data_IF_699886637801
#
_entry.id   IF_699886637801
#
_cell.length_a   1.000
_cell.length_b   1.000
_cell.length_c   1.000
_cell.angle_alpha   90.00
_cell.angle_beta   90.00
_cell.angle_gamma   90.00
#
_symmetry.space_group_name_H-M   'P 1'
#
loop_
_entity.id
_entity.type
_entity.pdbx_description
1 polymer ?
#
# COMPACT_ATOMS: atom_id res chain seq x y z
N UNK A 1 -25.07 -31.21 -4.49
CA UNK A 1 -24.87 -29.46 -4.55
C UNK A 1 -23.60 -29.25 -3.48
N UNK A 2 -22.59 -28.21 -3.69
CA UNK A 2 -21.82 -28.04 -2.34
C UNK A 2 -22.40 -26.64 -1.74
N UNK A 3 -21.90 -26.28 -0.74
CA UNK A 3 -22.46 -25.16 0.14
C UNK A 3 -22.97 -23.77 -0.46
N UNK A 4 -23.68 -23.05 -0.78
CA UNK A 4 -23.08 -21.33 -1.48
C UNK A 4 -22.97 -20.76 0.18
N UNK A 5 -21.93 -19.57 -0.65
CA UNK A 5 -21.70 -18.90 0.76
C UNK A 5 -22.67 -17.76 0.46
N UNK A 6 -22.49 -16.51 1.55
CA UNK A 6 -23.11 -15.05 0.87
C UNK A 6 -22.05 -14.46 0.28
N UNK A 7 -20.90 -15.08 0.85
CA UNK A 7 -19.59 -13.81 0.62
C UNK A 7 -18.47 -15.15 0.42
N UNK A 8 -17.88 -14.60 -0.72
CA UNK A 8 -16.19 -15.20 -1.60
C UNK A 8 -15.23 -14.29 -1.46
N UNK A 9 -14.39 -13.78 -0.49
CA UNK A 9 -13.32 -13.14 -0.75
C UNK A 9 -11.67 -13.90 -1.54
N UNK A 10 -11.42 -13.08 -2.76
CA UNK A 10 -10.45 -14.33 -3.49
C UNK A 10 -9.09 -13.24 -2.73
N UNK A 11 -8.31 -13.83 -2.22
CA UNK A 11 -6.93 -13.34 -1.74
C UNK A 11 -6.94 -12.74 -0.31
N UNK A 12 -6.29 -13.67 0.81
CA UNK A 12 -5.63 -13.64 2.04
C UNK A 12 -4.81 -12.20 2.42
N UNK A 13 -4.48 -11.55 1.58
CA UNK A 13 -3.87 -10.81 1.74
C UNK A 13 -4.25 -8.90 2.77
N UNK A 14 -3.70 -8.27 2.82
CA UNK A 14 -3.99 -6.76 3.91
C UNK A 14 -5.69 -6.47 3.41
N UNK A 15 -6.51 -6.69 2.12
CA UNK A 15 -7.49 -6.39 1.72
C UNK A 15 -8.77 -7.42 2.40
N UNK A 16 -8.34 -8.36 1.58
CA UNK A 16 -9.05 -9.80 2.20
C UNK A 16 -9.23 -9.97 3.38
N UNK A 17 -8.04 -10.07 3.91
CA UNK A 17 -8.10 -10.56 5.70
C UNK A 17 -8.70 -9.17 6.37
N UNK A 18 -8.31 -7.78 6.24
CA UNK A 18 -8.97 -7.10 7.07
C UNK A 18 -10.84 -7.03 6.71
N UNK A 19 -11.13 -7.27 5.78
CA UNK A 19 -12.26 -7.30 5.52
C UNK A 19 -13.00 -8.49 6.06
N UNK A 20 -12.40 -9.68 6.50
CA UNK A 20 -12.49 -11.08 6.79
C UNK A 20 -12.36 -10.77 9.04
N UNK A 21 -12.17 -10.21 9.05
CA UNK A 21 -11.90 -9.74 10.52
C UNK A 21 -12.93 -8.52 10.74
N UNK A 22 -13.45 -7.72 9.85
CA UNK A 22 -14.29 -7.14 10.56
C UNK A 22 -15.68 -8.04 9.68
N UNK A 23 -16.02 -8.85 8.79
CA UNK A 23 -16.80 -9.64 9.05
C UNK A 23 -16.94 -10.71 10.30
N UNK A 24 -15.71 -10.91 10.84
CA UNK A 24 -15.77 -11.94 12.19
C UNK A 24 -16.67 -11.39 13.28
N UNK A 25 -17.09 -9.96 13.27
CA UNK A 25 -17.68 -9.60 14.35
C UNK A 25 -19.26 -10.29 14.36
N UNK A 26 -19.96 -10.37 15.82
CA UNK A 26 -20.90 -10.89 16.20
C UNK A 26 -22.16 -11.25 15.08
N UNK A 27 -22.17 -9.47 14.69
CA UNK A 27 -23.70 -8.84 14.32
C UNK A 27 -23.69 -9.56 12.84
N UNK A 28 -22.06 -10.17 12.40
CA UNK A 28 -22.01 -10.88 11.21
C UNK A 28 -22.33 -12.32 11.25
N UNK A 29 -22.90 -12.85 12.08
CA UNK A 29 -23.03 -14.37 12.44
C UNK A 29 -24.21 -15.28 11.78
N UNK A 30 -25.01 -14.39 10.92
CA UNK A 30 -25.52 -15.08 10.10
C UNK A 30 -25.51 -14.94 8.54
N UNK A 31 -24.09 -14.26 8.15
CA UNK A 31 -23.20 -14.33 6.71
C UNK A 31 -22.34 -14.82 6.73
N UNK A 32 -22.16 -15.93 6.27
CA UNK A 32 -21.31 -16.99 5.34
C UNK A 32 -19.98 -16.88 4.83
N UNK A 33 -19.05 -16.34 5.09
CA UNK A 33 -17.68 -16.09 4.54
C UNK A 33 -16.93 -17.00 4.33
N UNK A 34 -16.27 -16.71 3.04
CA UNK A 34 -14.91 -18.00 2.53
C UNK A 34 -13.73 -16.99 2.18
N UNK A 35 -12.92 -17.02 2.42
CA UNK A 35 -11.61 -16.90 2.25
C UNK A 35 -10.68 -17.44 1.32
N UNK A 36 -10.77 -17.16 0.47
CA UNK A 36 -9.46 -18.34 -0.84
C UNK A 36 -8.27 -17.90 -1.18
N UNK A 37 -7.08 -17.75 -0.20
CA UNK A 37 -5.93 -17.87 -0.47
C UNK A 37 -5.10 -18.54 -0.71
N UNK A 38 -3.82 -18.30 -1.97
CA UNK A 38 -3.26 -19.24 -2.47
C UNK A 38 -2.04 -19.84 -1.89
N UNK A 39 -1.49 -18.55 -0.74
CA UNK A 39 -0.25 -19.22 0.51
C UNK A 39 -0.73 -20.52 1.32
N UNK A 40 0.16 -21.49 1.38
CA UNK A 40 0.16 -22.06 2.14
C UNK A 40 0.47 -21.67 3.57
N UNK A 41 0.96 -21.05 3.93
CA UNK A 41 1.36 -20.40 5.17
C UNK A 41 1.24 -18.79 5.12
N UNK A 42 1.00 -18.16 6.41
CA UNK A 42 1.78 -16.78 6.24
C UNK A 42 3.49 -17.00 6.76
N UNK A 43 3.78 -15.93 6.30
CA UNK A 43 4.95 -15.61 6.84
C UNK A 43 5.63 -13.68 6.66
N UNK A 44 6.54 -13.56 7.25
CA UNK A 44 6.98 -11.91 7.26
C UNK A 44 6.99 -11.60 5.65
N UNK A 45 6.55 -11.11 5.05
CA UNK A 45 6.49 -11.20 3.34
C UNK A 45 7.26 -9.93 2.83
N UNK A 46 6.78 -8.59 4.13
CA UNK A 46 6.71 -7.63 3.88
C UNK A 46 6.56 -6.50 4.80
N UNK A 47 6.83 -5.68 5.19
CA UNK A 47 6.92 -4.83 5.80
C UNK A 47 5.96 -3.14 5.70
N UNK A 48 5.05 -3.16 6.01
CA UNK A 48 4.04 -1.64 5.92
C UNK A 48 4.41 -0.86 6.25
N UNK A 49 4.72 0.56 5.86
CA UNK A 49 4.87 1.95 6.70
C UNK A 49 4.18 2.87 6.00
N UNK A 50 3.44 3.38 6.74
CA UNK A 50 2.21 4.65 6.67
C UNK A 50 2.59 5.86 7.86
N UNK A 51 1.77 6.89 7.18
CA UNK A 51 1.27 8.23 7.72
C UNK A 51 -0.14 7.72 9.27
N UNK A 52 0.05 7.97 10.03
CA UNK A 52 -1.20 8.23 10.51
C UNK A 52 -0.81 9.18 11.88
N UNK A 53 -2.33 10.22 12.21
CA UNK A 53 -2.64 10.95 12.92
C UNK A 53 -3.79 10.27 13.94
N UNK A 54 -4.17 8.98 14.23
CA UNK A 54 -4.97 8.64 14.72
C UNK A 54 -4.92 7.15 14.92
N UNK A 55 -5.74 6.49 15.86
CA UNK A 55 -5.49 5.06 16.40
C UNK A 55 -6.43 4.55 15.18
N UNK A 56 -5.69 3.50 14.46
CA UNK A 56 -6.52 2.41 13.96
C UNK A 56 -6.77 0.92 14.50
N UNK A 57 -7.16 0.10 13.93
CA UNK A 57 -7.38 -0.94 14.39
C UNK A 57 -6.38 -1.85 14.79
N UNK A 58 -5.45 -1.85 13.97
CA UNK A 58 -4.04 -2.41 13.69
C UNK A 58 -2.92 -1.50 14.83
N UNK A 59 -2.91 -0.55 15.03
CA UNK A 59 -2.24 0.52 15.92
C UNK A 59 -1.62 -0.17 16.56
N UNK A 60 -1.85 -1.27 17.91
CA UNK A 60 -1.29 -2.18 18.46
C UNK A 60 -0.30 -3.11 18.32
N UNK A 61 -0.21 -3.27 17.14
CA UNK A 61 0.66 -3.87 16.00
C UNK A 61 2.13 -3.62 15.62
N UNK A 62 1.44 -2.37 15.46
CA UNK A 62 3.20 -1.39 15.00
C UNK A 62 3.94 -1.61 15.94
N UNK A 63 5.36 -2.33 14.71
CA UNK A 63 6.48 -2.73 15.59
C UNK A 63 7.38 -1.06 16.17
N UNK A 64 7.24 0.23 15.27
CA UNK A 64 7.53 1.45 15.95
C UNK A 64 6.73 2.79 14.99
N UNK A 65 6.95 3.69 15.68
CA UNK A 65 6.33 5.58 15.22
C UNK A 65 7.04 5.88 16.04
N UNK A 66 7.55 6.78 14.31
CA UNK A 66 8.30 7.86 14.91
C UNK A 66 7.59 9.53 14.34
N UNK A 67 7.91 10.57 14.87
CA UNK A 67 7.32 11.98 14.79
C UNK A 67 8.46 12.25 13.79
N UNK A 68 9.41 11.84 13.72
CA UNK A 68 10.72 12.35 12.95
C UNK A 68 11.43 12.01 11.57
N UNK A 69 11.77 12.86 10.75
CA UNK A 69 12.21 12.08 9.36
C UNK A 69 12.67 13.14 8.86
N UNK A 70 13.54 12.55 7.58
CA UNK A 70 14.36 13.40 6.70
C UNK A 70 14.11 13.02 5.84
N UNK A 71 14.52 14.03 4.52
CA UNK A 71 14.32 14.09 3.00
C UNK A 71 15.94 15.05 2.46
N UNK A 72 16.75 14.05 1.66
CA UNK A 72 17.95 14.74 1.14
C UNK A 72 18.08 14.62 -0.32
N UNK A 73 19.13 15.02 -0.56
CA UNK A 73 19.79 15.13 -2.33
C UNK A 73 20.81 15.70 -2.27
N UNK A 74 21.98 15.27 -2.26
CA UNK A 74 22.80 15.53 -1.59
C UNK A 74 23.53 16.02 -0.83
N UNK A 75 24.04 17.68 -0.72
CA UNK A 75 24.29 18.40 0.81
C UNK A 75 23.03 19.00 1.24
N UNK A 76 21.84 18.86 0.57
CA UNK A 76 20.91 19.98 1.12
C UNK A 76 19.65 18.54 1.65
N UNK A 77 19.20 18.88 2.89
CA UNK A 77 18.42 17.46 3.79
C UNK A 77 17.44 19.16 4.58
N UNK A 78 16.52 17.88 4.95
CA UNK A 78 15.17 18.54 5.35
C UNK A 78 15.10 18.03 6.41
N UNK A 79 15.19 18.15 7.34
CA UNK A 79 14.50 17.73 9.08
C UNK A 79 13.02 18.04 8.98
N UNK A 80 12.76 17.06 9.14
CA UNK A 80 10.57 17.52 9.39
C UNK A 80 10.44 16.57 10.92
N UNK A 81 9.88 17.13 11.34
CA UNK A 81 8.51 17.30 13.06
C UNK A 81 7.49 17.00 12.66
N UNK A 82 6.72 16.47 13.14
CA UNK A 82 4.86 16.41 13.25
C UNK A 82 4.81 16.25 14.69
N UNK A 83 4.07 17.09 15.27
CA UNK A 83 3.64 17.28 16.56
C UNK A 83 1.86 15.71 16.57
N UNK A 84 1.51 16.40 15.48
CA UNK A 84 0.15 15.47 15.07
C UNK A 84 0.27 14.67 14.33
N UNK A 85 1.03 14.12 13.20
CA UNK A 85 1.44 12.70 12.73
C UNK A 85 2.71 11.81 12.88
N UNK A 86 2.26 10.80 13.22
CA UNK A 86 3.33 9.71 13.27
C UNK A 86 3.36 9.13 11.85
N UNK A 87 4.88 8.54 11.42
CA UNK A 87 5.36 7.52 10.85
C UNK A 87 5.43 6.31 11.43
N UNK A 88 4.54 5.21 10.83
CA UNK A 88 4.80 4.08 11.45
C UNK A 88 4.84 3.12 10.20
N UNK A 89 5.82 1.75 11.20
CA UNK A 89 5.98 0.57 10.74
C UNK A 89 5.31 -0.25 11.38
N UNK A 90 4.61 -1.62 10.26
CA UNK A 90 4.18 -2.69 10.50
C UNK A 90 4.34 -4.01 9.93
N UNK A 91 5.17 -4.98 10.51
CA UNK A 91 5.46 -6.14 10.20
C UNK A 91 4.68 -6.88 9.68
N UNK A 92 3.98 -7.89 8.50
CA UNK A 92 3.43 -8.21 8.13
C UNK A 92 2.99 -9.27 8.57
N UNK A 93 4.14 -10.20 9.21
CA UNK A 93 3.57 -11.64 10.55
C UNK A 93 2.71 -11.15 11.21
N UNK A 94 3.14 -10.29 12.18
CA UNK A 94 2.21 -9.52 13.16
C UNK A 94 0.37 -8.96 12.65
N UNK A 95 0.58 -8.55 11.42
CA UNK A 95 -0.60 -8.48 11.18
C UNK A 95 -1.18 -10.11 10.51
N UNK A 96 -0.74 -10.59 10.12
CA UNK A 96 -1.18 -11.74 9.18
C UNK A 96 -1.75 -13.03 10.91
N UNK A 97 -0.72 -13.02 12.05
CA UNK A 97 -0.86 -14.12 12.67
C UNK A 97 -2.21 -12.97 13.72
N UNK A 98 -2.81 -12.11 14.05
CA UNK A 98 -3.64 -11.07 14.49
C UNK A 98 -4.93 -11.44 13.79
N UNK A 99 -4.83 -11.43 12.48
CA UNK A 99 -6.38 -11.86 11.61
C UNK A 99 -6.70 -13.26 11.19
N UNK A 100 -5.11 -14.14 11.60
CA UNK A 100 -6.05 -15.42 11.55
C UNK A 100 -6.47 -15.59 12.82
N UNK A 101 -5.93 -15.32 13.48
CA UNK A 101 -6.36 -15.74 14.97
C UNK A 101 -7.67 -15.08 15.85
N UNK A 102 -7.89 -13.77 14.48
CA UNK A 102 -9.50 -13.74 14.75
C UNK A 102 -10.52 -14.20 13.94
N UNK A 103 -10.20 -14.63 12.52
CA UNK A 103 -10.78 -15.71 11.83
C UNK A 103 -11.03 -16.58 12.18
N UNK A 104 -10.25 -17.37 12.65
CA UNK A 104 -10.13 -18.68 13.43
C UNK A 104 -11.39 -18.65 14.88
N UNK A 105 -11.21 -17.92 15.29
CA UNK A 105 -12.18 -18.01 16.78
C UNK A 105 -13.66 -17.61 16.23
N UNK A 106 -13.87 -17.07 14.89
CA UNK A 106 -15.35 -16.97 14.43
C UNK A 106 -15.61 -17.86 13.82
N UNK A 107 -16.99 -18.53 13.65
CA UNK A 107 -18.11 -19.82 13.65
C UNK A 107 -18.37 -19.29 12.24
N UNK A 108 -18.79 -18.40 11.52
CA UNK A 108 -18.90 -17.50 10.58
C UNK A 108 -18.31 -17.27 9.15
N UNK A 109 -17.20 -17.30 9.38
CA UNK A 109 -15.65 -17.20 8.57
C UNK A 109 -15.01 -17.82 8.57
N UNK A 110 -14.50 -18.43 7.37
CA UNK A 110 -13.69 -19.40 6.93
C UNK A 110 -12.58 -19.00 5.71
N UNK A 111 -11.53 -19.51 6.66
CA UNK A 111 -10.05 -19.13 5.84
C UNK A 111 -9.59 -20.31 5.07
N UNK A 112 -9.33 -20.42 3.91
CA UNK A 112 -9.00 -22.06 3.30
C UNK A 112 -6.90 -21.21 2.59
N UNK A 113 -6.43 -21.58 3.11
CA UNK A 113 -5.33 -21.34 2.47
C UNK A 113 -4.52 -22.50 1.27
N UNK A 114 -3.65 -22.42 0.20
CA UNK A 114 -3.60 -23.36 -0.50
C UNK A 114 -4.64 -23.36 -1.29
N UNK A 115 -5.66 -22.46 -1.77
CA UNK A 115 -6.30 -22.42 -2.47
C UNK A 115 -6.22 -21.02 -4.09
N UNK A 116 -5.54 -21.86 -4.57
CA UNK A 116 -5.23 -21.12 -5.84
C UNK A 116 -6.40 -20.64 -6.75
N UNK A 117 -7.18 -19.72 -6.93
CA UNK A 117 -8.09 -19.49 -8.01
C UNK A 117 -7.77 -19.67 -9.55
N UNK A 118 -8.14 -20.21 -10.42
CA UNK A 118 -8.49 -20.54 -11.63
C UNK A 118 -9.14 -19.51 -12.23
N UNK A 119 -10.80 -19.16 -12.15
CA UNK A 119 -11.27 -19.44 -12.57
C UNK A 119 -12.98 -18.39 -11.81
N UNK A 120 -13.61 -17.23 -12.24
CA UNK A 120 -14.84 -16.38 -11.83
C UNK A 120 -15.62 -16.68 -12.71
N UNK A 121 -16.30 -16.93 -12.53
CA UNK A 121 -17.93 -16.97 -13.60
C UNK A 121 -19.44 -16.48 -13.17
N UNK A 122 -19.33 -15.05 -13.27
CA UNK A 122 -21.17 -14.59 -12.47
C UNK A 122 -21.96 -15.53 -13.50
N UNK A 123 -23.18 -16.34 -12.70
CA UNK A 123 -24.21 -16.91 -13.23
C UNK A 123 -25.20 -15.62 -13.78
N UNK A 124 -25.31 -14.57 -12.63
CA UNK A 124 -26.52 -13.89 -12.26
C UNK A 124 -25.51 -12.95 -11.49
N UNK A 125 -26.95 -11.51 -10.78
CA UNK A 125 -26.07 -10.83 -10.00
C UNK A 125 -25.73 -11.34 -8.92
N UNK A 126 -26.06 -12.47 -8.06
CA UNK A 126 -26.03 -13.33 -7.11
C UNK A 126 -25.91 -14.78 -7.33
N UNK A 127 -24.96 -14.88 -7.97
CA UNK A 127 -24.68 -16.74 -7.99
C UNK A 127 -23.48 -16.40 -8.86
N UNK A 128 -22.58 -17.15 -8.30
CA UNK A 128 -21.18 -16.89 -9.06
C UNK A 128 -20.36 -17.93 -8.50
N UNK A 129 -19.76 -18.74 -9.28
CA UNK A 129 -19.06 -20.24 -9.60
C UNK A 129 -17.89 -19.56 -9.41
N UNK A 130 -16.45 -19.95 -8.53
CA UNK A 130 -14.74 -19.70 -8.17
C UNK A 130 -14.57 -21.34 -8.36
N UNK A 131 -13.68 -21.06 -9.47
CA UNK A 131 -13.13 -22.60 -9.60
C UNK A 131 -11.87 -22.74 -9.03
N UNK A 132 -11.27 -23.36 -8.24
CA UNK A 132 -10.05 -23.59 -8.31
C UNK A 132 -9.19 -24.31 -8.93
N UNK A 133 -7.96 -24.52 -8.92
CA UNK A 133 -6.82 -24.95 -10.12
C UNK A 133 -7.50 -26.45 -9.42
N UNK A 134 -7.49 -26.90 -8.19
CA UNK A 134 -7.33 -28.50 -8.16
C UNK A 134 -8.88 -29.06 -8.73
N UNK A 135 -9.70 -28.26 -9.51
CA UNK A 135 -10.94 -28.35 -10.39
C UNK A 135 -12.23 -28.34 -9.17
N UNK A 136 -11.97 -27.74 -8.01
CA UNK A 136 -13.01 -27.51 -6.91
C UNK A 136 -13.76 -26.35 -7.63
N UNK A 137 -15.44 -26.22 -7.22
CA UNK A 137 -16.29 -25.30 -7.60
C UNK A 137 -16.91 -25.15 -6.40
N UNK A 138 -16.78 -23.80 -6.20
CA UNK A 138 -17.22 -22.97 -4.95
C UNK A 138 -18.50 -21.85 -5.30
N UNK A 139 -19.28 -22.25 -4.91
CA UNK A 139 -20.65 -20.92 -5.20
C UNK A 139 -20.59 -20.13 -3.85
N UNK A 140 -20.90 -18.92 -4.86
CA UNK A 140 -20.98 -17.65 -4.34
C UNK A 140 -22.45 -16.93 -4.25
N UNK A 141 -23.23 -16.02 -3.28
CA UNK A 141 -23.61 -14.94 -3.79
C UNK A 141 -22.79 -13.78 -4.31
N UNK A 142 -22.02 -13.34 -3.54
CA UNK A 142 -20.88 -12.25 -4.10
C UNK A 142 -19.65 -12.98 -3.50
N UNK A 143 -18.78 -12.25 -5.00
CA UNK A 143 -17.45 -12.46 -4.80
C UNK A 143 -16.33 -11.22 -4.84
N UNK A 144 -15.50 -10.94 -3.84
CA UNK A 144 -14.71 -9.94 -3.83
C UNK A 144 -13.47 -10.33 -3.90
N UNK A 145 -12.78 -9.28 -4.60
CA UNK A 145 -11.52 -9.88 -5.56
C UNK A 145 -10.31 -8.85 -4.79
N UNK A 146 -9.26 -9.40 -3.48
CA UNK A 146 -8.37 -8.64 -2.92
C UNK A 146 -7.31 -8.96 -3.58
N UNK A 147 -7.03 -10.01 -4.73
CA UNK A 147 -5.96 -10.09 -5.60
C UNK A 147 -5.65 -9.16 -5.61
N UNK A 148 -3.66 -9.08 -6.13
CA UNK A 148 -3.37 -7.77 -6.82
C UNK A 148 -3.62 -7.90 -8.58
N UNK A 149 -3.93 -6.99 -8.69
CA UNK A 149 -3.81 -7.16 -10.05
C UNK A 149 -2.68 -7.62 -10.69
N UNK A 150 -2.38 -9.03 -11.78
CA UNK A 150 -1.20 -9.09 -12.59
C UNK A 150 -0.52 -7.33 -13.50
N UNK A 151 0.70 -7.17 -12.93
CA UNK A 151 1.30 -6.02 -13.74
C UNK A 151 1.54 -6.72 -15.09
N UNK A 152 0.31 -6.35 -15.61
CA UNK A 152 0.17 -6.80 -17.03
C UNK A 152 0.62 -5.90 -18.19
N UNK A 153 1.29 -5.51 -17.98
CA UNK A 153 1.93 -3.97 -18.72
C UNK A 153 3.58 -3.76 -18.50
N UNK A 154 4.36 -3.87 -19.64
CA UNK A 154 5.52 -3.42 -19.66
C UNK A 154 5.74 -2.10 -20.05
N UNK A 155 4.57 -1.39 -20.36
CA UNK A 155 4.38 -0.06 -20.47
C UNK A 155 3.70 0.80 -18.83
N UNK A 156 4.74 1.78 -18.20
CA UNK A 156 4.40 2.42 -17.50
C UNK A 156 5.03 2.45 -15.99
N UNK A 157 5.06 3.37 -15.70
CA UNK A 157 5.59 3.62 -14.50
C UNK A 157 5.25 2.26 -13.14
N UNK A 158 6.68 2.12 -12.10
CA UNK A 158 6.45 1.20 -11.11
C UNK A 158 7.51 1.56 -10.05
N UNK A 159 6.81 1.94 -8.94
CA UNK A 159 7.83 1.77 -7.58
C UNK A 159 8.45 0.28 -7.35
N UNK A 160 10.13 0.28 -7.14
CA UNK A 160 10.23 -1.26 -7.28
C UNK A 160 11.89 -1.17 -6.24
N UNK A 161 11.32 -2.44 -5.04
CA UNK A 161 12.43 -2.05 -4.07
C UNK A 161 12.78 -2.91 -3.80
N UNK A 162 14.25 -3.40 -2.81
CA UNK A 162 13.98 -4.55 -2.38
C UNK A 162 15.01 -3.66 -0.80
N UNK A 163 14.56 -4.54 0.29
CA UNK A 163 15.06 -4.19 2.10
C UNK A 163 15.41 -5.26 2.06
N UNK A 164 16.96 -4.36 3.17
CA UNK A 164 17.65 -5.63 3.96
C UNK A 164 17.65 -4.79 5.40
N UNK A 165 17.01 -5.62 5.95
CA UNK A 165 16.79 -5.73 7.59
C UNK A 165 18.49 -5.99 8.29
N UNK A 166 18.95 -4.98 8.61
CA UNK A 166 20.30 -5.46 9.21
C UNK A 166 20.69 -4.87 10.39
N UNK A 167 21.55 -5.67 11.41
CA UNK A 167 21.91 -5.63 12.50
C UNK A 167 23.55 -5.38 12.18
N UNK A 168 24.19 -4.17 13.42
CA UNK A 168 25.50 -3.52 13.56
C UNK A 168 25.50 -3.64 15.14
N UNK A 169 26.53 -4.32 15.38
CA UNK A 169 27.51 -4.49 16.50
C UNK A 169 27.62 -2.87 17.41
N UNK A 170 27.86 -1.87 16.72
CA UNK A 170 27.62 -0.44 17.12
C UNK A 170 26.32 0.33 17.16
N UNK A 171 26.53 1.36 17.72
CA UNK A 171 25.25 2.32 17.40
C UNK A 171 25.85 3.21 16.32
N UNK A 172 24.89 3.19 15.05
CA UNK A 172 24.88 3.48 13.86
C UNK A 172 23.73 4.50 13.61
N UNK A 173 22.86 4.07 13.63
CA UNK A 173 21.24 4.39 13.11
C UNK A 173 20.59 5.40 14.14
N UNK A 174 19.95 6.61 13.56
CA UNK A 174 19.17 7.80 14.67
C UNK A 174 17.92 6.56 14.63
N UNK A 175 17.84 6.49 16.16
CA UNK A 175 16.71 5.54 16.12
C UNK A 175 15.42 6.67 16.45
N UNK A 176 15.81 7.67 16.49
CA UNK A 176 14.12 8.52 17.04
C UNK A 176 14.10 9.52 15.14
N UNK A 177 14.38 8.89 13.92
CA UNK A 177 14.14 10.17 12.92
C UNK A 177 14.39 8.90 11.88
N UNK A 178 13.03 8.87 10.83
CA UNK A 178 13.32 7.86 9.77
C UNK A 178 14.22 8.78 8.63
N UNK A 179 14.93 7.75 7.82
CA UNK A 179 15.00 9.15 6.54
C UNK A 179 14.30 8.24 5.58
N UNK A 180 13.14 9.16 5.07
CA UNK A 180 12.42 9.12 4.37
C UNK A 180 12.79 8.59 3.14
N UNK A 181 13.70 9.32 2.59
CA UNK A 181 14.22 9.59 1.28
C UNK A 181 15.35 9.78 1.01
N UNK A 182 16.13 9.77 0.92
CA UNK A 182 18.01 9.87 0.31
C UNK A 182 17.95 9.62 -0.70
N UNK A 183 18.16 11.08 -1.72
CA UNK A 183 17.88 10.71 -3.12
C UNK A 183 18.87 10.73 -3.49
N UNK A 184 19.55 9.82 -4.52
CA UNK A 184 20.76 9.35 -5.51
C UNK A 184 19.84 9.93 -6.87
N UNK A 185 20.64 10.79 -7.39
CA UNK A 185 20.03 11.34 -9.11
C UNK A 185 20.68 10.86 -9.87
N UNK A 186 19.66 9.52 -11.04
CA UNK A 186 19.86 8.96 -11.82
C UNK A 186 19.22 9.39 -12.99
N UNK A 187 19.17 9.23 -14.19
CA UNK A 187 18.85 9.55 -15.92
C UNK A 187 17.98 8.23 -15.81
N UNK A 188 17.86 7.24 -15.19
CA UNK A 188 16.30 6.21 -15.34
C UNK A 188 15.57 5.80 -14.61
N UNK A 189 15.49 6.98 -13.12
CA UNK A 189 14.59 7.38 -12.74
C UNK A 189 14.35 8.01 -11.57
N UNK A 190 13.33 7.66 -10.42
CA UNK A 190 13.85 8.14 -9.15
C UNK A 190 14.57 7.42 -8.33
N UNK A 191 15.83 7.29 -7.91
CA UNK A 191 16.54 6.68 -6.96
C UNK A 191 16.83 6.90 -5.27
N UNK A 192 16.35 6.42 -4.36
CA UNK A 192 16.44 7.03 -3.02
C UNK A 192 16.88 5.55 -2.46
N UNK A 193 17.30 5.69 -0.85
CA UNK A 193 17.29 4.91 -0.01
C UNK A 193 16.12 5.55 0.86
N UNK A 194 15.82 4.17 1.56
CA UNK A 194 14.26 4.43 2.77
C UNK A 194 15.28 3.92 4.26
N UNK A 195 15.31 4.14 5.07
CA UNK A 195 15.79 3.92 6.68
C UNK A 195 14.56 4.15 7.53
N UNK A 196 14.11 2.87 7.79
CA UNK A 196 13.48 3.07 9.49
C UNK A 196 14.14 1.91 10.67
N UNK A 197 15.14 2.78 11.43
CA UNK A 197 15.74 2.73 12.24
C UNK A 197 14.98 2.10 13.43
N UNK A 198 14.76 1.20 14.08
CA UNK A 198 13.99 0.19 14.92
C UNK A 198 14.79 0.24 16.45
N UNK A 199 16.43 0.60 16.03
CA UNK A 199 16.98 0.83 17.09
C UNK A 199 18.30 1.62 16.91
N UNK A 200 19.05 2.13 17.56
CA UNK A 200 20.49 2.28 17.44
C UNK A 200 21.51 1.20 16.71
N UNK A 201 20.99 -0.19 16.84
CA UNK A 201 21.72 -1.10 15.86
C UNK A 201 20.90 -2.51 15.24
N UNK A 202 19.96 -1.47 15.12
CA UNK A 202 19.01 -2.53 14.10
C UNK A 202 17.99 -1.62 13.18
N UNK A 203 18.29 -1.68 11.51
CA UNK A 203 17.12 -1.00 10.40
C UNK A 203 17.07 -1.83 9.86
N UNK A 204 15.81 -1.48 8.88
CA UNK A 204 15.48 -1.68 7.40
C UNK A 204 15.94 -0.57 6.48
N UNK A 205 16.84 -1.01 5.73
CA UNK A 205 17.24 -0.37 4.59
C UNK A 205 16.87 -0.61 3.95
N UNK A 206 15.88 0.01 2.66
CA UNK A 206 15.69 -0.12 0.92
C UNK A 206 16.47 0.65 0.35
N UNK A 207 16.73 -0.15 -1.25
CA UNK A 207 17.09 0.48 -1.96
C UNK A 207 15.83 0.76 -2.84
N UNK A 208 15.09 1.86 -3.25
CA UNK A 208 14.05 2.15 -4.09
C UNK A 208 13.89 3.05 -4.70
N UNK A 209 13.14 2.28 -6.23
CA UNK A 209 13.27 3.43 -7.29
C UNK A 209 11.76 3.21 -8.19
N UNK A 210 11.24 4.30 -8.32
CA UNK A 210 10.42 5.28 -9.16
C UNK A 210 11.02 4.83 -10.77
N UNK A 211 10.33 3.83 -11.83
CA UNK A 211 11.12 3.88 -13.24
C UNK A 211 10.09 3.33 -13.93
N UNK A 212 10.44 3.18 -14.97
CA UNK A 212 9.97 2.18 -16.34
C UNK A 212 9.93 0.97 -15.88
N UNK A 213 8.77 0.33 -16.19
CA UNK A 213 8.46 -1.29 -15.77
C UNK A 213 10.09 -2.38 -16.09
N UNK A 214 10.60 -2.15 -17.55
CA UNK A 214 11.48 -2.59 -17.46
C UNK A 214 12.89 -2.20 -17.34
N UNK A 215 12.85 -1.74 -16.57
CA UNK A 215 14.59 -0.85 -15.62
C UNK A 215 14.54 -2.19 -14.67
N UNK A 216 15.45 -2.55 -14.79
CA UNK A 216 16.02 -3.85 -13.38
C UNK A 216 17.35 -3.31 -12.78
N UNK A 217 17.50 -2.38 -11.72
CA UNK A 217 18.58 -2.02 -10.99
C UNK A 217 19.32 -3.31 -10.30
N UNK A 218 20.19 -3.09 -9.88
CA UNK A 218 20.98 -4.06 -9.11
C UNK A 218 21.37 -3.56 -7.54
N UNK A 219 20.32 -4.15 -6.95
CA UNK A 219 19.50 -3.29 -5.90
C UNK A 219 20.56 -3.85 -4.97
N UNK A 220 20.92 -5.12 -5.50
CA UNK A 220 22.11 -6.08 -4.20
C UNK A 220 23.74 -5.14 -3.94
N UNK A 221 23.36 -4.75 -4.87
CA UNK A 221 24.94 -3.69 -4.93
C UNK A 221 24.60 -2.21 -4.58
N UNK A 222 23.93 -2.05 -4.42
CA UNK A 222 23.37 -0.01 -4.35
C UNK A 222 23.34 -0.47 -2.91
N UNK A 223 22.93 -1.56 -2.10
CA UNK A 223 22.50 -1.69 -0.70
C UNK A 223 23.80 -1.85 0.10
N UNK A 224 24.57 -2.79 -0.97
CA UNK A 224 26.11 -2.84 0.02
C UNK A 224 27.01 -1.75 -0.40
N UNK A 225 26.64 -0.78 -0.85
CA UNK A 225 27.50 0.02 -1.14
C UNK A 225 26.82 0.84 -0.11
N UNK A 226 25.86 1.47 -0.13
CA UNK A 226 25.04 2.09 0.95
C UNK A 226 25.74 1.58 2.18
N UNK A 227 25.44 0.43 2.48
CA UNK A 227 25.26 0.21 3.67
C UNK A 227 26.84 0.29 3.89
N UNK A 228 28.26 0.46 3.17
CA UNK A 228 29.38 0.98 3.36
C UNK A 228 29.57 1.97 3.65
N UNK A 229 28.91 3.09 2.92
CA UNK A 229 28.91 4.62 3.58
C UNK A 229 28.67 4.80 4.59
N UNK A 230 27.29 4.18 5.46
CA UNK A 230 26.11 4.03 6.67
C UNK A 230 27.24 3.70 7.82
N UNK A 231 27.19 2.52 7.75
CA UNK A 231 27.93 1.45 8.58
C UNK A 231 29.66 1.64 8.86
N UNK A 232 30.19 1.71 7.75
CA UNK A 232 31.78 1.97 7.50
C UNK A 232 32.04 0.06 7.51
N UNK A 233 33.12 0.68 8.01
CA UNK A 233 34.55 -0.85 7.88
C UNK A 233 33.61 -1.83 8.89
N UNK A 234 32.41 -1.74 9.61
CA UNK A 234 31.60 -2.47 10.45
C UNK A 234 31.11 -3.33 10.03
N UNK A 235 31.17 -4.66 10.12
CA UNK A 235 30.46 -5.95 10.06
C UNK A 235 28.67 -5.76 10.44
N UNK A 236 27.51 -6.54 9.35
CA UNK A 236 26.50 -6.36 9.67
C UNK A 236 26.08 -7.68 9.30
N UNK A 237 24.94 -7.95 10.10
CA UNK A 237 24.07 -9.26 9.48
C UNK A 237 22.90 -9.03 8.80
N UNK A 238 22.71 -9.69 7.92
CA UNK A 238 20.97 -9.68 7.15
C UNK A 238 19.88 -10.24 8.01
N UNK A 239 19.14 -9.81 8.66
CA UNK A 239 18.30 -10.83 9.58
C UNK A 239 16.99 -11.40 8.77
N UNK A 240 16.62 -10.20 7.59
CA UNK A 240 15.38 -10.46 7.10
C UNK A 240 15.44 -9.70 5.69
N UNK A 241 14.95 -10.08 4.49
CA UNK A 241 15.08 -9.68 3.18
C UNK A 241 13.40 -9.07 2.32
N UNK A 242 13.18 -8.33 2.20
CA UNK A 242 11.57 -7.76 1.40
C UNK A 242 12.01 -7.73 -0.13
N UNK A 243 11.16 -7.54 -0.52
CA UNK A 243 10.96 -6.76 -1.89
C UNK A 243 9.51 -6.65 -2.59
N UNK A 244 9.64 -5.80 -3.78
CA UNK A 244 8.27 -5.23 -4.10
C UNK A 244 7.80 -4.35 -5.34
N UNK A 245 7.32 -4.67 -6.23
CA UNK A 245 6.88 -3.99 -7.18
C UNK A 245 5.39 -3.33 -7.25
N UNK A 246 5.15 -2.31 -7.27
CA UNK A 246 3.90 -1.15 -7.25
C UNK A 246 3.74 -0.51 -8.42
N UNK A 247 2.85 -1.33 -9.00
CA UNK A 247 2.26 -0.50 -10.36
C UNK A 247 1.57 0.77 -10.18
N UNK A 248 2.16 2.08 -10.88
CA UNK A 248 1.52 3.31 -9.97
C UNK A 248 0.78 3.71 -10.93
N UNK A 249 0.20 3.41 -12.25
CA UNK A 249 -1.22 3.30 -12.32
C UNK A 249 -2.54 3.05 -11.82
N UNK A 250 -3.68 4.24 -12.45
CA UNK A 250 -4.57 3.59 -12.00
C UNK A 250 -5.15 2.10 -12.42
N UNK A 251 -6.21 1.71 -11.57
CA UNK A 251 -6.99 0.45 -11.91
C UNK A 251 -8.00 0.82 -12.17
N UNK A 252 -8.78 0.30 -13.42
CA UNK A 252 -9.91 0.83 -14.11
C UNK A 252 -10.92 -0.96 -13.89
N UNK A 253 -11.68 -1.00 -13.11
CA UNK A 253 -12.47 -1.78 -12.90
C UNK A 253 -13.22 -2.07 -14.11
N UNK A 254 -13.24 -3.41 -14.10
CA UNK A 254 -14.21 -3.71 -15.69
C UNK A 254 -15.67 -4.19 -15.42
N UNK A 255 -16.07 -3.88 -16.65
CA UNK A 255 -17.91 -4.03 -15.93
C UNK A 255 -17.91 -5.52 -16.08
N UNK A 256 -18.83 -6.09 -14.63
CA UNK A 256 -19.10 -7.20 -14.63
C UNK A 256 -17.84 -7.84 -13.65
N UNK A 257 -17.00 -7.37 -13.24
CA UNK A 257 -15.83 -8.26 -12.35
C UNK A 257 -16.05 -7.64 -10.92
N UNK A 258 -16.17 -8.85 -10.74
CA UNK A 258 -15.63 -8.61 -8.94
C UNK A 258 -15.55 -7.64 -8.59
N UNK A 259 -16.29 -6.91 -7.09
CA UNK A 259 -15.70 -5.82 -6.94
C UNK A 259 -14.74 -5.72 -6.25
N UNK A 260 -13.19 -5.46 -6.69
CA UNK A 260 -12.03 -5.09 -6.54
C UNK A 260 -12.13 -4.93 -4.78
N UNK A 261 -11.00 -5.15 -4.46
CA UNK A 261 -10.54 -4.59 -3.07
C UNK A 261 -8.82 -4.86 -2.75
N UNK A 262 -8.33 -3.81 -1.51
CA UNK A 262 -7.40 -3.52 -1.49
C UNK A 262 -6.32 -2.52 -2.83
N UNK A 263 -5.42 -3.49 -3.29
CA UNK A 263 -4.53 -2.16 -4.31
C UNK A 263 -5.17 -2.73 -5.79
N UNK A 264 -5.49 -3.65 -6.11
CA UNK A 264 -6.69 -3.78 -7.53
C UNK A 264 -7.62 -3.22 -6.83
N UNK A 265 -8.07 -2.70 -6.11
CA UNK A 265 -9.57 -2.04 -5.88
C UNK A 265 -9.41 -0.57 -5.70
N UNK A 266 -7.93 -0.22 -6.39
CA UNK A 266 -7.53 1.48 -6.31
C UNK A 266 -6.88 2.22 -5.12
N UNK A 267 -6.80 1.60 -3.45
CA UNK A 267 -6.25 1.64 -2.53
C UNK A 267 -5.11 2.40 -2.23
N UNK A 268 -4.19 1.81 -3.32
CA UNK A 268 -2.66 2.22 -3.47
C UNK A 268 -2.83 3.97 -4.20
N UNK A 269 -2.42 4.76 -3.75
CA UNK A 269 -2.15 5.87 -4.20
C UNK A 269 -0.84 5.84 -5.32
N UNK A 270 -1.38 6.31 -6.61
CA UNK A 270 -0.17 6.26 -7.22
C UNK A 270 1.32 7.01 -7.49
N UNK A 271 0.89 8.19 -6.79
CA UNK A 271 2.10 9.18 -6.60
C UNK A 271 3.64 8.74 -5.34
N UNK A 272 2.66 7.86 -4.73
CA UNK A 272 3.02 7.67 -3.29
C UNK A 272 3.46 6.02 -2.98
N UNK A 273 2.91 5.48 -3.43
CA UNK A 273 2.87 3.68 -3.13
C UNK A 273 2.24 3.51 -1.77
N UNK A 274 1.22 4.61 -1.03
CA UNK A 274 0.85 4.03 0.20
C UNK A 274 -0.45 3.76 -0.13
N UNK A 275 -0.88 2.77 0.69
CA UNK A 275 -2.18 1.43 0.25
C UNK A 275 -2.76 1.37 1.57
N UNK A 276 -2.18 1.44 3.34
CA UNK A 276 -2.43 0.30 4.40
C UNK A 276 -3.84 1.04 4.79
N UNK A 277 -3.79 2.77 5.62
CA UNK A 277 -4.61 3.04 6.05
C UNK A 277 -5.78 3.19 4.61
N UNK A 278 -5.70 3.22 3.54
CA UNK A 278 -7.05 3.54 2.86
C UNK A 278 -7.46 1.75 2.54
N UNK A 279 -6.68 1.00 2.84
CA UNK A 279 -7.11 -0.72 2.70
C UNK A 279 -7.81 -0.84 3.99
N UNK A 280 -7.40 -0.73 5.04
CA UNK A 280 -8.06 -0.68 5.97
C UNK A 280 -9.18 -0.01 6.20
N UNK A 281 -9.50 1.07 6.04
CA UNK A 281 -10.71 2.04 6.50
C UNK A 281 -11.41 1.22 5.05
N UNK A 282 -11.27 0.92 3.69
CA UNK A 282 -12.07 0.82 3.37
C UNK A 282 -12.83 -0.35 3.33
N UNK A 283 -12.44 -1.65 4.41
CA UNK A 283 -13.21 -2.99 4.69
C UNK A 283 -13.98 -2.68 5.38
N UNK A 284 -13.59 -1.34 6.52
CA UNK A 284 -14.29 -1.12 7.28
C UNK A 284 -15.90 -0.80 6.55
N UNK A 285 -15.18 0.18 6.19
CA UNK A 285 -16.63 1.09 5.39
C UNK A 285 -17.54 -0.15 4.68
N UNK A 286 -16.78 -1.11 3.75
CA UNK A 286 -17.87 -2.13 3.26
C UNK A 286 -18.15 -2.91 4.59
N UNK A 287 -17.73 -3.50 5.32
CA UNK A 287 -18.52 -3.99 6.65
C UNK A 287 -19.48 -3.44 7.51
N UNK A 288 -19.49 -1.64 7.49
CA UNK A 288 -20.51 -0.62 7.82
C UNK A 288 -21.61 -0.71 7.14
N UNK A 289 -21.96 -0.83 5.46
CA UNK A 289 -22.93 -1.13 4.54
C UNK A 289 -23.08 -2.18 4.82
N UNK A 290 -22.96 -3.35 4.60
CA UNK A 290 -23.13 -4.32 4.80
C UNK A 290 -24.11 -4.40 6.19
N UNK A 291 -23.49 -4.31 7.64
CA UNK A 291 -24.14 -4.09 8.56
C UNK A 291 -25.70 -3.38 8.28
N UNK A 292 -25.48 -1.99 7.90
CA UNK A 292 -26.78 -1.25 7.33
C UNK A 292 -27.83 -2.18 6.66
N UNK A 293 -27.51 -2.54 5.52
CA UNK A 293 -28.25 -3.36 4.39
C UNK A 293 -28.82 -4.51 5.71
N UNK A 294 -27.99 -5.69 6.51
CA UNK A 294 -28.87 -6.44 7.32
C UNK A 294 -30.00 -5.79 8.66
N UNK A 295 -29.71 -4.39 9.16
CA UNK A 295 -30.77 -3.80 9.30
C UNK A 295 -31.86 -3.67 8.77
N UNK A 296 -31.91 -3.03 7.38
CA UNK A 296 -32.84 -2.40 6.47
C UNK A 296 -33.63 -4.12 6.02
N UNK A 297 -32.95 -5.64 6.34
CA UNK A 297 -33.85 -6.31 5.52
C UNK A 297 -33.27 -6.22 3.67
N UNK A 298 -32.02 -5.85 3.14
CA UNK A 298 -31.78 -5.60 2.20
C UNK A 298 -30.19 -6.47 2.30
N UNK A 299 -30.21 -7.13 2.57
CA UNK A 299 -28.86 -7.92 2.53
C UNK A 299 -28.83 -8.64 1.44
N UNK A 300 -30.27 -9.16 0.73
CA UNK A 300 -29.90 -10.02 -0.70
C UNK A 300 -29.89 -9.04 -1.86
N UNK A 301 -29.84 -7.75 -2.05
CA UNK A 301 -29.42 -7.02 -3.42
C UNK A 301 -28.57 -6.22 -2.37
N UNK A 302 -27.96 -6.50 -1.57
CA UNK A 302 -26.64 -5.48 -1.39
C UNK A 302 -25.66 -5.74 -2.13
N UNK A 303 -24.72 -4.60 -2.69
CA UNK A 303 -23.84 -4.49 -3.11
C UNK A 303 -22.65 -4.39 -2.42
N UNK A 304 -21.55 -3.95 -2.28
CA UNK A 304 -20.42 -3.14 -1.71
C UNK A 304 -19.99 -2.56 -2.77
N UNK A 305 -19.60 -0.73 -2.04
CA UNK A 305 -18.99 0.18 -3.53
C UNK A 305 -17.62 -0.28 -3.54
N UNK A 306 -16.73 -0.15 -4.30
CA UNK A 306 -15.57 -0.02 -4.29
C UNK A 306 -14.97 1.27 -4.02
N UNK A 307 -13.86 1.23 -3.91
CA UNK A 307 -12.84 2.56 -3.01
C UNK A 307 -13.16 3.58 -4.38
N UNK A 308 -12.99 4.73 -3.74
CA UNK A 308 -13.36 6.22 -4.41
C UNK A 308 -12.16 6.83 -3.47
N UNK A 309 -11.12 7.33 -4.48
CA UNK A 309 -9.67 8.42 -4.45
C UNK A 309 -10.78 9.74 -4.71
N UNK A 310 -10.11 11.08 -3.93
CA UNK A 310 -11.08 12.16 -4.43
C UNK A 310 -10.32 12.52 -5.98
N UNK A 311 -11.24 13.01 -6.83
CA UNK A 311 -10.79 13.13 -7.85
C UNK A 311 -9.96 14.11 -8.51
N UNK A 312 -9.52 15.38 -7.58
CA UNK A 312 -8.44 15.84 -7.87
C UNK A 312 -7.24 15.37 -7.35
N UNK A 313 -7.09 14.65 -6.35
CA UNK A 313 -6.41 14.03 -6.46
C UNK A 313 -5.46 12.85 -6.80
N UNK A 314 -6.57 12.13 -7.55
CA UNK A 314 -6.11 11.15 -8.67
C UNK A 314 -5.54 12.13 -10.22
N UNK A 315 -6.17 13.15 -10.16
CA UNK A 315 -5.97 14.17 -11.24
C UNK A 315 -4.45 14.72 -11.22
N UNK A 316 -4.09 14.88 -9.82
CA UNK A 316 -3.03 15.55 -9.14
C UNK A 316 -1.98 15.08 -9.19
N UNK A 317 -1.49 13.22 -8.81
CA UNK A 317 -1.01 12.22 -8.87
C UNK A 317 -0.55 11.88 -10.03
N UNK A 318 -1.52 11.67 -11.26
CA UNK A 318 -1.34 11.40 -12.58
C UNK A 318 -0.72 12.67 -13.35
N UNK A 319 -0.37 13.83 -12.71
CA UNK A 319 0.52 15.39 -13.36
C UNK A 319 1.65 15.08 -13.13
N UNK A 320 1.67 14.64 -11.77
CA UNK A 320 2.85 14.27 -10.58
C UNK A 320 3.77 13.64 -11.56
N UNK A 321 3.09 12.26 -11.82
CA UNK A 321 3.92 11.06 -12.48
C UNK A 321 4.29 11.44 -13.80
N UNK A 322 3.34 12.03 -14.42
CA UNK A 322 3.87 12.47 -15.92
C UNK A 322 5.33 13.60 -15.49
N UNK A 323 5.09 14.30 -14.83
CA UNK A 323 6.24 15.52 -14.83
C UNK A 323 7.34 14.66 -14.19
N UNK A 324 7.49 13.60 -13.38
CA UNK A 324 8.90 12.86 -12.96
C UNK A 324 9.31 12.32 -13.99
N UNK A 325 8.27 11.14 -15.00
CA UNK A 325 8.73 10.23 -16.22
C UNK A 325 9.16 11.60 -16.96
N UNK A 326 8.94 12.67 -17.80
CA UNK A 326 9.46 13.42 -18.46
C UNK A 326 11.12 14.24 -17.81
N UNK A 327 11.30 14.34 -16.47
CA UNK A 327 12.86 15.03 -15.93
C UNK A 327 13.03 14.19 -14.89
N UNK A 328 13.20 13.07 -15.02
CA UNK A 328 14.09 12.13 -14.11
C UNK A 328 15.60 13.06 -13.43
N UNK A 329 16.12 13.36 -13.79
CA UNK A 329 17.43 14.07 -13.36
C UNK A 329 16.80 15.62 -12.18
N UNK A 330 15.78 16.15 -12.33
CA UNK A 330 15.33 17.09 -11.24
C UNK A 330 14.52 16.25 -10.53
N UNK A 331 14.18 15.20 -10.47
CA UNK A 331 12.71 14.75 -9.28
C UNK A 331 13.29 14.95 -8.44
N UNK A 332 14.23 14.71 -7.74
CA UNK A 332 14.44 14.84 -6.57
C UNK A 332 14.50 16.44 -6.26
N UNK A 333 14.85 17.27 -7.19
CA UNK A 333 14.79 18.90 -6.91
C UNK A 333 12.81 19.25 -6.26
N UNK A 334 12.01 18.76 -7.09
CA UNK A 334 10.63 18.52 -7.19
C UNK A 334 10.30 17.58 -5.44
N UNK A 335 10.74 16.76 -5.67
CA UNK A 335 10.68 16.16 -3.79
C UNK A 335 11.28 17.20 -2.47
N UNK A 336 12.34 17.98 -2.86
CA UNK A 336 13.03 18.75 -1.53
C UNK A 336 12.46 19.74 -1.99
N UNK A 337 11.77 20.50 -3.11
CA UNK A 337 10.75 21.41 -2.44
C UNK A 337 9.72 21.33 -2.18
N UNK A 338 8.53 20.50 -2.54
CA UNK A 338 7.77 19.87 -1.67
C UNK A 338 7.63 19.51 -0.36
N UNK A 339 8.78 19.11 -0.08
CA UNK A 339 9.25 19.06 1.54
C UNK A 339 9.36 19.96 2.10
N UNK A 340 10.35 21.08 1.46
CA UNK A 340 11.01 21.66 2.34
C UNK A 340 10.33 23.59 2.28
N UNK A 341 8.96 23.32 1.56
CA UNK A 341 8.38 24.63 1.14
C UNK A 341 6.98 24.78 1.47
N UNK A 342 6.46 23.64 2.32
CA UNK A 342 5.18 23.53 2.59
C UNK A 342 5.44 23.03 3.98
N UNK A 343 4.33 23.24 5.37
CA UNK A 343 4.07 22.68 6.62
C UNK A 343 4.12 21.49 6.98
N UNK A 344 4.76 20.27 7.50
CA UNK A 344 5.32 19.37 7.32
C UNK A 344 3.80 18.39 7.74
N UNK A 345 2.45 19.09 8.39
CA UNK A 345 1.33 18.73 8.33
C UNK A 345 0.36 18.57 7.15
N UNK A 346 0.79 19.80 6.63
CA UNK A 346 -0.09 19.65 5.28
C UNK A 346 0.68 18.75 4.25
N UNK A 347 1.98 18.55 3.91
CA UNK A 347 2.42 17.97 3.06
C UNK A 347 1.77 16.33 3.58
N UNK A 348 2.21 16.28 4.97
CA UNK A 348 1.10 14.89 5.28
C UNK A 348 0.07 14.26 4.75
N UNK A 349 -0.60 15.66 5.34
CA UNK A 349 -2.26 15.41 4.83
C UNK A 349 -2.50 15.26 3.21
N UNK A 350 -1.48 15.86 2.29
CA UNK A 350 -1.94 15.63 0.99
C UNK A 350 -0.98 14.54 0.46
N UNK A 351 0.00 13.98 1.31
CA UNK A 351 0.66 12.36 0.83
C UNK A 351 -0.63 11.46 1.37
N UNK A 352 -1.35 11.78 2.03
CA UNK A 352 -2.42 10.42 2.61
C UNK A 352 -3.94 10.70 1.73
N UNK A 353 -3.67 11.79 0.64
CA UNK A 353 -4.89 12.03 0.09
C UNK A 353 -6.49 13.14 1.11
N UNK A 354 -5.82 13.40 2.40
CA UNK A 354 -6.44 13.98 3.33
C UNK A 354 -6.79 15.84 3.61
N UNK A 355 -6.25 15.74 2.71
CA UNK A 355 -5.22 17.65 2.43
C UNK A 355 -6.75 18.23 1.75
N UNK A 356 -6.99 19.56 2.63
CA UNK A 356 -7.89 20.54 2.58
C UNK A 356 -7.61 20.94 1.07
N UNK A 357 -8.68 21.65 -0.13
CA UNK A 357 -8.61 22.39 -1.29
C UNK A 357 -7.60 23.85 -1.11
N UNK A 358 -7.17 24.37 0.22
CA UNK A 358 -6.35 25.05 0.58
C UNK A 358 -4.78 24.54 0.53
N UNK A 359 -4.87 23.68 1.40
CA UNK A 359 -3.86 22.89 1.56
C UNK A 359 -3.35 22.30 0.03
N UNK A 360 -4.12 21.56 -0.72
CA UNK A 360 -3.86 21.09 -2.34
C UNK A 360 -3.01 22.28 -2.98
N UNK A 361 -3.85 24.04 -2.06
CA UNK A 361 -3.51 25.35 -3.42
C UNK A 361 -2.05 25.47 -2.57
N UNK A 362 -1.51 25.11 -1.64
CA UNK A 362 -0.09 25.20 -1.03
C UNK A 362 0.63 24.59 -1.95
N UNK A 363 0.56 23.59 -2.21
CA UNK A 363 1.43 22.31 -2.38
C UNK A 363 1.41 22.77 -4.05
N UNK A 364 0.46 22.98 -4.80
CA UNK A 364 0.73 23.45 -5.81
C UNK A 364 1.48 24.42 -6.39
N UNK A 365 1.48 25.42 -5.44
CA UNK A 365 2.17 26.51 -5.51
C UNK A 365 3.83 26.48 -5.06
N UNK A 366 3.79 25.52 -4.27
CA UNK A 366 5.37 25.11 -4.24
C UNK A 366 6.26 24.09 -4.82
N UNK A 367 6.01 24.16 -6.14
CA UNK A 367 5.95 23.31 -6.71
C UNK A 367 6.09 24.16 -8.24
N UNK A 368 7.40 24.02 -9.32
CA UNK A 368 7.61 24.79 -10.31
C UNK A 368 6.28 24.84 -11.53
N UNK A 369 6.26 26.22 -11.49
CA UNK A 369 4.49 25.92 -12.35
C UNK A 369 5.46 25.83 -13.62
N UNK A 370 6.19 26.08 -14.47
CA UNK A 370 5.96 25.64 -16.15
C UNK A 370 6.27 24.02 -16.14
N UNK A 371 6.77 22.75 -15.33
CA UNK A 371 6.99 21.59 -15.88
C UNK A 371 5.56 21.04 -15.31
N UNK A 372 4.69 21.49 -14.59
CA UNK A 372 3.63 20.94 -13.73
C UNK A 372 2.07 21.53 -14.68
N UNK A 373 1.92 22.56 -15.44
CA UNK A 373 1.24 23.33 -16.25
C UNK A 373 1.09 22.63 -17.78
N UNK A 374 2.39 22.51 -17.84
CA UNK A 374 2.48 21.52 -19.29
C UNK A 374 1.90 20.24 -19.57
N UNK A 375 2.31 19.93 -18.37
CA UNK A 375 1.67 18.06 -17.98
C UNK A 375 0.18 18.26 -17.80
N UNK A 376 -0.08 19.40 -16.99
CA UNK A 376 -1.96 19.07 -16.66
C UNK A 376 -2.38 19.82 -18.22
N UNK A 377 -1.84 20.59 -19.08
CA UNK A 377 -2.52 20.69 -20.50
C UNK A 377 -2.51 19.34 -21.27
N UNK A 378 -1.35 18.93 -21.47
CA UNK A 378 -1.48 17.31 -22.21
C UNK A 378 -2.60 16.32 -21.78
N UNK A 379 -2.63 16.42 -20.59
CA UNK A 379 -3.32 15.27 -19.51
C UNK A 379 -5.55 15.70 -19.84
N UNK A 380 -5.44 16.98 -20.11
CA UNK A 380 -6.15 17.72 -20.44
C UNK A 380 -7.16 17.45 -21.99
N UNK A 381 -5.95 17.09 -22.36
CA UNK A 381 -6.43 16.86 -24.36
C UNK A 381 -6.33 15.39 -24.80
N UNK A 382 -5.56 14.72 -23.55
CA UNK A 382 -5.45 13.31 -23.64
C UNK A 382 -6.69 12.20 -23.12
#
# INVERSE_FOLDING_TARGET
>A
MGKLWDIVILGGGLGGLSLAVELSASEFSGVSVLVLEKRERYVRDKTWSYWTDQTHRYSHLERRQWSQWTVSSGSLKHHLTSARCRYASLDADAFYKNAVETVSASPNVVLQTNAVVDKVQARDQHDSIVTLHTGEAVRARLVLDARPEPLTAPQGLVQQFVGWEVQVEHDVFNAEEVQLMAFEPDPNGVHFFYVLPYSPRCALVESTWISQADWHPDFDAELREYLMQVVGPHAYAVSYREHGVLGLQSTNSKPGAPVALGRGGGTLRASTGYAFIDTVTHAGQIAKSLRDALRAGTQTTWLPTGFRRNALDHWMDGIFLSVLEQDWPRASEYFMQLFGSVGVDDTVAFLTGRATGLQRLRIMRSLPVTPFAAAALRRHFS
#
